data_IF_900637464618
#
_entry.id   IF_900637464618
#
_cell.length_a   1.000
_cell.length_b   1.000
_cell.length_c   1.000
_cell.angle_alpha   90.00
_cell.angle_beta   90.00
_cell.angle_gamma   90.00
#
_symmetry.space_group_name_H-M   'P 1'
#
loop_
_entity.id
_entity.type
_entity.pdbx_description
1 polymer ?
#
# COMPACT_ATOMS: atom_id res chain seq x y z
N UNK A 1 43.72 47.59 -8.44
CA UNK A 1 42.46 47.13 -8.90
C UNK A 1 42.18 46.77 -10.45
N UNK A 2 42.32 45.70 -10.44
CA UNK A 2 42.30 45.37 -12.25
C UNK A 2 40.64 45.00 -12.74
N UNK A 3 40.64 46.35 -13.74
CA UNK A 3 39.02 45.95 -14.21
C UNK A 3 38.91 44.92 -15.10
N UNK A 4 38.38 43.56 -14.42
CA UNK A 4 38.17 42.89 -15.26
C UNK A 4 37.17 42.68 -16.67
N UNK A 5 37.24 43.43 -17.32
CA UNK A 5 36.20 43.89 -18.60
C UNK A 5 36.08 42.51 -19.04
N UNK A 6 34.82 42.34 -19.26
CA UNK A 6 34.23 41.44 -19.92
C UNK A 6 34.53 41.05 -21.51
N UNK A 7 35.39 40.76 -22.00
CA UNK A 7 35.12 40.44 -23.48
C UNK A 7 34.07 40.23 -24.17
N UNK A 8 33.85 40.64 -25.35
CA UNK A 8 32.31 40.72 -26.17
C UNK A 8 32.73 39.60 -26.02
N UNK A 9 33.22 38.32 -26.62
CA UNK A 9 32.76 36.91 -26.85
C UNK A 9 32.21 36.42 -25.43
N UNK A 10 32.79 36.35 -24.16
CA UNK A 10 32.42 36.35 -23.05
C UNK A 10 31.09 36.71 -22.80
N UNK A 11 30.50 38.37 -23.14
CA UNK A 11 28.94 39.07 -22.70
C UNK A 11 28.35 38.30 -23.79
N UNK A 12 28.92 37.96 -25.11
CA UNK A 12 28.17 37.37 -26.05
C UNK A 12 27.28 35.40 -25.67
N UNK A 13 28.59 35.11 -25.32
CA UNK A 13 28.26 33.69 -24.59
C UNK A 13 27.40 33.69 -23.32
N UNK A 14 27.69 34.26 -22.36
CA UNK A 14 26.77 34.43 -20.80
C UNK A 14 25.64 34.81 -21.72
N UNK A 15 24.95 35.88 -22.85
CA UNK A 15 23.62 36.15 -23.14
C UNK A 15 23.38 35.10 -23.47
N UNK A 16 23.60 34.67 -24.61
CA UNK A 16 23.00 33.04 -25.24
C UNK A 16 23.05 31.97 -24.22
N UNK A 17 23.67 31.72 -23.94
CA UNK A 17 24.01 30.56 -22.93
C UNK A 17 22.92 31.00 -21.41
N UNK A 18 22.55 32.23 -21.23
CA UNK A 18 21.40 32.67 -20.27
C UNK A 18 19.80 32.42 -20.54
N UNK A 19 19.84 33.26 -21.94
CA UNK A 19 18.78 33.04 -22.88
C UNK A 19 18.54 31.89 -22.90
N UNK A 20 19.33 30.75 -23.47
CA UNK A 20 18.80 29.74 -23.92
C UNK A 20 18.44 29.04 -22.92
N UNK A 21 19.43 28.66 -21.56
CA UNK A 21 19.05 28.24 -20.02
C UNK A 21 17.72 28.69 -19.71
N UNK A 22 17.42 29.79 -20.02
CA UNK A 22 15.77 29.74 -19.36
C UNK A 22 14.66 29.03 -20.00
N UNK A 23 14.89 29.47 -21.77
CA UNK A 23 13.76 29.38 -22.62
C UNK A 23 14.02 27.60 -22.38
N UNK A 24 15.26 26.91 -21.90
CA UNK A 24 14.84 25.62 -21.68
C UNK A 24 14.47 24.95 -20.73
N UNK A 25 14.66 25.65 -19.83
CA UNK A 25 13.74 25.18 -18.11
C UNK A 25 12.59 25.96 -18.35
N UNK A 26 12.34 26.98 -18.97
CA UNK A 26 10.60 26.90 -19.00
C UNK A 26 10.12 25.79 -19.62
N UNK A 27 10.64 25.22 -20.63
CA UNK A 27 9.82 23.85 -21.57
C UNK A 27 9.77 22.69 -20.63
N UNK A 28 11.03 22.87 -19.80
CA UNK A 28 10.90 21.58 -19.09
C UNK A 28 10.82 21.96 -17.76
N UNK A 29 10.61 22.51 -17.37
CA UNK A 29 9.68 22.89 -15.71
C UNK A 29 7.80 22.31 -15.89
N UNK A 30 7.10 22.41 -16.67
CA UNK A 30 6.09 21.12 -16.72
C UNK A 30 5.89 19.93 -16.71
N UNK A 31 7.05 19.63 -17.66
CA UNK A 31 6.90 18.06 -17.58
C UNK A 31 7.63 17.64 -16.06
N UNK A 32 8.50 17.97 -15.73
CA UNK A 32 9.41 17.62 -14.25
C UNK A 32 8.10 17.79 -13.45
N UNK A 33 7.28 18.81 -13.47
CA UNK A 33 6.31 19.15 -12.24
C UNK A 33 5.07 18.48 -12.20
N UNK A 34 4.68 18.03 -14.09
CA UNK A 34 4.10 17.02 -13.89
C UNK A 34 4.44 15.58 -13.42
N UNK A 35 5.51 15.05 -13.38
CA UNK A 35 6.40 13.72 -12.99
C UNK A 35 5.93 13.83 -11.91
N UNK A 36 6.81 15.09 -11.00
CA UNK A 36 6.85 14.89 -9.79
C UNK A 36 5.65 15.16 -8.88
N UNK A 37 4.81 15.97 -8.99
CA UNK A 37 3.77 16.66 -8.34
C UNK A 37 2.30 15.21 -8.00
N UNK A 38 2.08 14.18 -8.40
CA UNK A 38 1.98 13.24 -7.64
C UNK A 38 2.43 12.28 -6.26
N UNK A 39 3.81 12.15 -6.70
CA UNK A 39 4.59 12.39 -5.43
C UNK A 39 4.85 12.99 -3.85
N UNK A 40 4.39 14.18 -4.27
CA UNK A 40 4.73 15.52 -3.52
C UNK A 40 3.49 16.07 -2.86
N UNK A 41 1.85 15.32 -3.76
CA UNK A 41 0.65 15.40 -2.87
C UNK A 41 0.76 14.16 -1.77
N UNK A 42 0.57 14.58 -0.61
CA UNK A 42 0.39 13.84 0.46
C UNK A 42 -1.36 12.69 -0.01
N UNK A 43 -0.67 11.88 0.09
CA UNK A 43 -2.20 10.53 -0.07
C UNK A 43 -2.99 11.29 1.55
N UNK A 44 -3.90 11.53 1.92
CA UNK A 44 -4.33 11.72 2.89
C UNK A 44 -4.84 9.61 3.59
N UNK A 45 -3.73 9.66 4.81
CA UNK A 45 -3.93 8.66 4.74
C UNK A 45 -5.07 8.11 5.26
N UNK A 46 -5.80 6.69 4.47
CA UNK A 46 -6.23 5.77 5.48
C UNK A 46 -7.89 6.07 6.16
N UNK A 47 -8.47 6.35 5.04
CA UNK A 47 -10.03 6.47 5.04
C UNK A 47 -10.29 5.24 5.49
N UNK A 48 -10.69 4.81 6.90
CA UNK A 48 -11.59 3.49 7.69
C UNK A 48 -12.96 2.96 6.08
N UNK A 49 -12.83 2.09 5.47
CA UNK A 49 -13.61 1.96 4.66
C UNK A 49 -14.42 0.84 5.42
N UNK A 50 -16.27 1.64 5.15
CA UNK A 50 -16.99 0.69 5.93
C UNK A 50 -16.80 -0.87 4.99
N UNK A 51 -17.04 -2.23 5.79
CA UNK A 51 -17.13 -3.19 5.27
C UNK A 51 -18.66 -3.30 5.26
N UNK A 52 -18.85 -4.43 4.36
CA UNK A 52 -20.23 -4.81 4.44
C UNK A 52 -20.96 -5.78 5.55
N UNK A 53 -19.94 -6.31 6.32
CA UNK A 53 -20.23 -7.27 7.55
C UNK A 53 -20.38 -6.35 8.78
N UNK A 54 -21.20 -7.04 9.33
CA UNK A 54 -21.37 -6.33 10.97
C UNK A 54 -20.39 -7.35 12.47
N UNK A 55 -20.28 -6.99 12.70
CA UNK A 55 -19.37 -7.68 13.77
C UNK A 55 -20.12 -8.28 14.65
N UNK A 56 -21.38 -8.19 14.42
CA UNK A 56 -22.24 -9.26 15.54
C UNK A 56 -21.93 -10.47 14.69
N UNK A 57 -21.59 -10.79 13.39
CA UNK A 57 -21.33 -11.77 12.59
C UNK A 57 -20.42 -12.63 12.40
N UNK A 58 -19.47 -11.73 13.24
CA UNK A 58 -17.98 -12.49 13.41
C UNK A 58 -17.56 -13.74 14.05
N UNK A 59 -17.14 -14.75 13.85
CA UNK A 59 -16.86 -16.08 14.41
C UNK A 59 -15.71 -15.93 14.37
N UNK A 60 -15.18 -17.22 15.60
CA UNK A 60 -13.90 -17.44 15.71
C UNK A 60 -12.75 -18.21 14.14
N UNK A 61 -14.14 -18.18 13.49
CA UNK A 61 -13.37 -18.43 12.08
C UNK A 61 -13.32 -17.51 11.20
N UNK A 62 -11.48 -17.52 10.23
CA UNK A 62 -11.25 -16.35 9.42
C UNK A 62 -12.19 -16.60 8.07
N UNK A 63 -12.76 -15.73 7.82
CA UNK A 63 -14.54 -14.69 6.84
C UNK A 63 -13.30 -13.86 5.96
N UNK A 64 -13.39 -14.54 4.78
CA UNK A 64 -12.89 -13.55 3.46
C UNK A 64 -13.76 -12.29 3.63
N UNK A 65 -13.56 -11.25 3.68
CA UNK A 65 -14.21 -10.35 3.35
C UNK A 65 -13.44 -8.87 2.27
N UNK A 66 -14.42 -8.79 1.62
CA UNK A 66 -13.73 -8.13 0.13
C UNK A 66 -14.32 -6.02 0.64
N UNK A 67 -13.25 -5.08 0.24
CA UNK A 67 -14.14 -3.87 0.52
C UNK A 67 -13.21 -3.12 -0.51
N UNK A 68 -14.44 -2.20 -1.12
CA UNK A 68 -14.01 -1.57 -2.24
C UNK A 68 -13.42 0.17 -1.72
N UNK A 69 -12.53 0.48 -2.10
CA UNK A 69 -12.10 2.43 -1.87
C UNK A 69 -11.72 2.77 -3.14
N UNK A 70 -11.74 3.96 -3.35
CA UNK A 70 -11.02 4.97 -4.55
C UNK A 70 -9.98 5.28 -4.31
N UNK A 71 -9.08 4.24 -4.36
CA UNK A 71 -7.03 4.71 -4.85
C UNK A 71 -6.45 6.18 -5.59
N UNK A 72 -6.13 6.30 -5.63
CA UNK A 72 -5.57 7.55 -6.13
C UNK A 72 -4.32 7.03 -6.64
N UNK A 73 -3.73 6.74 -7.87
CA UNK A 73 -2.22 6.18 -8.58
C UNK A 73 -2.11 7.17 -9.43
N UNK A 74 -1.56 8.09 -8.66
CA UNK A 74 -0.40 9.58 -9.71
C UNK A 74 -1.75 10.17 -10.21
N UNK A 75 -2.14 10.52 -11.66
CA UNK A 75 -3.09 11.00 -11.98
C UNK A 75 -4.43 10.32 -12.40
N UNK A 76 -4.69 9.32 -12.15
CA UNK A 76 -5.49 8.62 -12.21
C UNK A 76 -6.43 8.20 -10.70
N UNK A 77 -8.08 8.38 -10.74
CA UNK A 77 -8.55 7.52 -9.83
C UNK A 77 -8.96 6.29 -9.78
N UNK A 78 -9.23 5.11 -9.66
CA UNK A 78 -9.70 3.86 -9.36
C UNK A 78 -10.73 3.23 -7.99
N UNK A 79 -11.48 2.79 -8.30
CA UNK A 79 -12.26 1.75 -7.56
C UNK A 79 -11.55 0.76 -7.26
N UNK A 80 -10.53 0.33 -6.17
CA UNK A 80 -9.82 -1.07 -5.79
C UNK A 80 -10.35 -1.73 -4.88
N UNK A 81 -10.92 -2.75 -5.26
CA UNK A 81 -10.96 -4.10 -4.11
C UNK A 81 -9.85 -4.98 -3.56
N UNK A 82 -10.36 -4.35 -1.95
CA UNK A 82 -8.90 -5.23 -1.36
C UNK A 82 -9.76 -6.73 -0.36
N UNK A 83 -9.08 -7.34 0.19
CA UNK A 83 -9.36 -8.28 0.55
C UNK A 83 -8.70 -8.37 1.82
N UNK A 84 -9.51 -9.20 2.95
CA UNK A 84 -8.95 -8.97 4.29
C UNK A 84 -9.30 -10.53 4.86
N UNK A 85 -8.97 -11.09 5.28
CA UNK A 85 -8.92 -12.44 6.32
C UNK A 85 -9.67 -11.89 7.92
N UNK A 86 -10.91 -12.06 8.19
CA UNK A 86 -11.67 -11.21 9.31
C UNK A 86 -12.10 -12.48 10.39
N UNK A 87 -11.72 -12.22 11.79
CA UNK A 87 -12.13 -13.15 12.46
C UNK A 87 -12.39 -12.29 14.00
N UNK A 88 -13.08 -12.69 14.99
CA UNK A 88 -13.45 -12.80 16.38
C UNK A 88 -12.54 -13.76 17.10
N UNK A 89 -10.79 -12.93 17.48
CA UNK A 89 -9.72 -13.32 18.41
C UNK A 89 -10.35 -13.93 19.99
N UNK A 90 -9.79 -14.90 20.91
CA UNK A 90 -10.51 -15.36 21.56
C UNK A 90 -10.66 -14.35 22.98
N UNK A 91 -10.06 -13.25 22.56
CA UNK A 91 -9.71 -12.40 23.63
C UNK A 91 -11.26 -11.23 22.99
N UNK A 92 -11.90 -11.84 22.84
CA UNK A 92 -13.07 -10.82 21.71
C UNK A 92 -12.44 -9.54 20.97
N UNK A 93 -11.42 -9.43 20.75
CA UNK A 93 -10.89 -8.75 19.81
C UNK A 93 -11.37 -8.82 18.15
N UNK A 94 -10.86 -8.08 17.65
CA UNK A 94 -11.54 -8.16 15.75
C UNK A 94 -9.87 -8.20 15.25
N UNK A 95 -9.59 -9.98 14.55
CA UNK A 95 -8.43 -9.75 14.05
C UNK A 95 -8.95 -9.67 12.30
N UNK A 96 -8.41 -8.38 11.76
CA UNK A 96 -8.35 -8.72 9.97
C UNK A 96 -6.75 -8.68 10.11
N UNK A 97 -6.58 -9.86 8.57
CA UNK A 97 -4.99 -10.22 8.20
C UNK A 97 -5.28 -10.18 6.66
N UNK A 98 -3.95 -9.56 6.51
CA UNK A 98 -3.87 -9.47 4.80
C UNK A 98 -3.68 -10.57 4.12
N UNK A 99 -4.79 -11.16 2.93
CA UNK A 99 -4.27 -12.37 2.36
C UNK A 99 -3.04 -12.23 1.90
N UNK A 100 -2.07 -11.48 1.64
CA UNK A 100 -1.31 -10.76 0.56
C UNK A 100 -0.03 -12.07 1.55
N UNK A 101 0.58 -13.23 0.69
CA UNK A 101 1.82 -14.01 0.86
C UNK A 101 3.41 -12.83 1.17
N UNK A 102 3.95 -12.95 2.09
CA UNK A 102 5.25 -12.22 2.16
C UNK A 102 6.51 -12.88 1.49
N UNK A 103 5.92 -13.53 0.75
CA UNK A 103 7.22 -14.64 0.11
C UNK A 103 7.07 -13.54 -1.18
N UNK A 104 5.89 -13.53 -2.52
CA UNK A 104 6.61 -12.82 -3.45
C UNK A 104 4.66 -12.53 -3.80
N UNK A 105 3.63 -12.34 -2.83
CA UNK A 105 2.41 -11.91 -2.67
C UNK A 105 1.01 -12.47 -3.43
N UNK A 106 0.86 -13.60 -3.40
CA UNK A 106 0.27 -14.81 -3.67
C UNK A 106 -0.96 -14.30 -2.90
N UNK A 107 -1.95 -14.76 -2.91
CA UNK A 107 -3.16 -14.99 -2.02
C UNK A 107 -3.26 -15.91 -1.04
N UNK A 108 -3.50 -16.06 0.14
CA UNK A 108 -3.38 -17.12 0.98
C UNK A 108 -4.69 -17.59 1.18
N UNK A 109 -5.22 -18.78 1.92
CA UNK A 109 -6.79 -19.30 1.59
C UNK A 109 -6.42 -19.85 3.03
N UNK A 110 -7.13 -19.56 4.27
CA UNK A 110 -7.71 -20.97 5.13
C UNK A 110 -8.37 -22.37 4.91
N UNK A 111 -7.70 -23.00 5.67
CA UNK A 111 -7.86 -24.16 5.40
C UNK A 111 -8.36 -24.63 4.31
N UNK A 112 -7.11 -24.31 3.45
CA UNK A 112 -7.21 -24.91 1.99
C UNK A 112 -6.30 -26.11 1.76
N UNK A 113 -5.12 -26.24 2.17
CA UNK A 113 -4.04 -27.25 2.94
C UNK A 113 -4.68 -28.01 3.50
N UNK A 114 -4.96 -29.52 3.51
CA UNK A 114 -5.77 -30.66 3.75
C UNK A 114 -5.09 -31.45 5.33
N UNK A 115 -3.12 -31.27 4.84
CA UNK A 115 -2.82 -31.66 5.59
C UNK A 115 -2.09 -31.21 6.79
N UNK A 116 -2.38 -29.88 6.73
CA UNK A 116 -2.38 -28.68 7.62
C UNK A 116 -3.72 -28.28 8.08
N UNK A 117 -4.61 -28.30 9.02
CA UNK A 117 -5.63 -27.49 9.23
C UNK A 117 -5.69 -26.53 10.05
N UNK A 118 -6.67 -25.65 9.96
CA UNK A 118 -6.35 -24.30 10.91
C UNK A 118 -4.94 -23.60 10.68
N UNK A 119 -4.56 -23.58 9.50
CA UNK A 119 -3.70 -22.45 8.72
C UNK A 119 -4.09 -22.35 7.71
N UNK A 120 -3.03 -20.38 7.33
CA UNK A 120 -3.47 -19.83 6.68
C UNK A 120 -2.06 -20.16 5.13
N UNK A 121 -2.84 -21.01 4.16
CA UNK A 121 -2.04 -21.84 3.16
C UNK A 121 -2.17 -21.20 1.98
N UNK A 122 -0.45 -20.62 1.06
CA UNK A 122 -0.14 -20.02 0.10
C UNK A 122 0.08 -21.32 -0.90
N UNK A 123 -1.03 -21.72 -2.06
CA UNK A 123 -0.73 -22.37 -2.93
C UNK A 123 0.68 -22.48 -3.86
N UNK A 124 1.28 -21.52 -4.07
CA UNK A 124 1.93 -21.02 -5.15
C UNK A 124 3.80 -21.82 -4.80
N UNK A 125 4.21 -22.23 -3.24
CA UNK A 125 5.00 -22.51 -2.56
C UNK A 125 4.95 -22.80 -1.22
N UNK A 126 3.65 -23.61 -1.26
CA UNK A 126 3.56 -24.19 0.08
C UNK A 126 3.88 -23.23 1.09
N UNK A 127 3.58 -22.18 1.45
CA UNK A 127 3.73 -20.99 2.07
C UNK A 127 2.86 -21.29 3.59
N UNK A 128 3.07 -20.85 4.71
CA UNK A 128 2.06 -21.69 6.17
C UNK A 128 2.04 -20.31 6.65
N UNK A 129 1.01 -19.93 7.27
CA UNK A 129 1.03 -19.17 8.42
C UNK A 129 -0.28 -20.23 9.80
N UNK A 130 0.23 -19.66 10.69
CA UNK A 130 -1.00 -19.53 11.79
C UNK A 130 -1.82 -18.34 11.84
N UNK A 131 -3.24 -19.39 12.55
CA UNK A 131 -4.46 -18.23 12.58
C UNK A 131 -4.04 -17.15 13.18
N UNK A 132 -2.65 -16.64 13.56
CA UNK A 132 -2.54 -14.98 13.73
C UNK A 132 -2.15 -14.20 13.00
N UNK A 133 -1.49 -15.50 11.72
CA UNK A 133 -0.96 -14.48 10.75
C UNK A 133 0.84 -15.05 10.84
N UNK A 134 1.40 -15.53 11.85
CA UNK A 134 2.38 -15.44 12.24
C UNK A 134 2.92 -16.17 10.93
N UNK A 135 4.03 -16.50 10.26
CA UNK A 135 5.02 -17.81 9.66
C UNK A 135 5.07 -18.55 10.45
N UNK A 136 5.18 -19.55 9.53
CA UNK A 136 5.71 -21.07 10.06
C UNK A 136 7.20 -21.49 9.98
N UNK A 137 7.59 -21.62 10.76
CA UNK A 137 9.10 -21.82 10.40
C UNK A 137 9.49 -23.06 9.52
N UNK A 138 10.38 -22.85 8.57
CA UNK A 138 10.53 -23.90 7.18
C UNK A 138 9.96 -23.94 5.98
N UNK A 139 8.71 -22.85 6.23
CA UNK A 139 7.81 -22.35 5.04
C UNK A 139 8.45 -21.50 4.12
N UNK A 140 8.28 -20.85 3.19
CA UNK A 140 8.81 -20.03 2.23
C UNK A 140 8.92 -18.58 3.09
N UNK A 141 7.58 -18.16 3.25
CA UNK A 141 7.69 -16.89 3.94
C UNK A 141 8.36 -16.14 5.27
N UNK A 142 8.94 -15.42 5.16
CA UNK A 142 9.89 -14.92 6.22
C UNK A 142 9.49 -14.03 7.14
N UNK A 143 8.67 -13.28 7.09
CA UNK A 143 7.75 -12.12 7.94
C UNK A 143 5.63 -12.80 7.76
N UNK A 144 5.32 -12.84 8.93
CA UNK A 144 4.05 -12.79 9.24
C UNK A 144 3.24 -11.86 8.37
N UNK A 145 1.62 -12.53 8.66
CA UNK A 145 1.23 -10.88 7.57
C UNK A 145 0.79 -9.60 8.08
N UNK A 146 0.39 -9.06 7.37
CA UNK A 146 0.45 -7.53 7.80
C UNK A 146 -1.06 -7.64 8.33
N UNK A 147 -1.78 -6.97 9.16
CA UNK A 147 -2.85 -6.52 9.75
C UNK A 147 -3.71 -5.37 9.80
N UNK A 148 -4.47 -5.34 9.24
CA UNK A 148 -5.73 -4.08 8.55
C UNK A 148 -5.63 -3.46 10.30
N UNK A 149 -5.57 -2.02 10.44
CA UNK A 149 -6.81 -1.47 11.60
C UNK A 149 -8.19 -1.82 11.29
N UNK A 150 -8.47 -2.33 12.64
CA UNK A 150 -10.10 -2.23 12.73
C UNK A 150 -10.36 -1.00 13.17
N UNK A 151 -11.99 -1.01 12.99
CA UNK A 151 -12.31 0.14 13.89
C UNK A 151 -14.05 -0.43 14.39
N UNK A 152 -15.04 -0.36 14.92
CA UNK A 152 -16.12 -0.60 15.05
C UNK A 152 -16.88 1.06 14.94
N UNK A 153 -17.85 0.82 14.27
CA UNK A 153 -19.31 2.19 14.28
C UNK A 153 -20.33 1.50 14.08
N UNK A 154 -21.49 1.60 14.67
CA UNK A 154 -22.33 1.62 14.14
C UNK A 154 -23.12 0.30 14.04
N UNK A 155 -22.24 -0.87 14.78
CA UNK A 155 -22.40 -1.89 15.00
C UNK A 155 -21.46 -2.86 13.18
N UNK A 156 -20.63 -1.77 12.63
CA UNK A 156 -20.40 -1.93 11.33
C UNK A 156 -18.84 -1.49 11.63
N UNK A 157 -18.01 -3.45 10.57
CA UNK A 157 -16.48 -3.35 10.36
C UNK A 157 -16.11 -2.22 9.66
N UNK A 158 -15.06 -1.61 9.94
CA UNK A 158 -14.18 -0.63 9.43
C UNK A 158 -12.60 -0.88 9.51
N UNK A 159 -12.57 -0.85 7.99
CA UNK A 159 -10.53 -1.35 7.91
C UNK A 159 -9.87 -0.08 7.51
N UNK A 160 -9.10 -0.45 7.99
CA UNK A 160 -8.33 0.92 7.74
C UNK A 160 -6.96 0.32 7.15
N UNK A 161 -5.97 1.57 7.04
CA UNK A 161 -4.46 1.21 6.55
C UNK A 161 -3.54 -0.43 6.83
N UNK A 162 -2.83 -1.01 6.20
CA UNK A 162 -2.50 -2.14 6.44
C UNK A 162 -1.09 -1.74 7.11
N UNK A 163 -0.60 -2.48 8.43
CA UNK A 163 -0.13 -2.06 9.68
C UNK A 163 0.82 -3.49 9.05
N UNK A 164 2.47 -3.44 9.19
CA UNK A 164 2.96 -4.66 9.52
C UNK A 164 3.31 -5.03 11.24
N UNK A 165 3.14 -6.22 11.06
CA UNK A 165 2.96 -7.07 12.25
C UNK A 165 4.47 -6.89 13.31
#
# INVERSE_FOLDING_TARGET
>A
MSKHNVSRRQFLNYTLTGVGGFMAASALMPMVRFAVDPVLKTSAGGNFVATKEKVSDLTDEPKRVDFSFKEVDGWYESEVTNTAWVYKGKDGKIVALSPICKHLGCTVGWNTDKGNPNQFFCPCHYGRYTKAGVNVPGTPPAKPLDMYETKEKDGILYLGPKKPQ
#
